data_IF_312592057568
#
_entry.id   IF_312592057568
#
_cell.length_a   1.000
_cell.length_b   1.000
_cell.length_c   1.000
_cell.angle_alpha   90.00
_cell.angle_beta   90.00
_cell.angle_gamma   90.00
#
_symmetry.space_group_name_H-M   'P 1'
#
loop_
_entity.id
_entity.type
_entity.pdbx_description
1 polymer ?
#
# COMPACT_ATOMS: atom_id res chain seq x y z
N UNK A 1 22.07 -4.21 22.06
CA UNK A 1 21.90 -3.42 20.91
C UNK A 1 20.26 -3.40 21.30
N UNK A 2 20.09 -2.10 20.72
CA UNK A 2 18.55 -1.89 21.41
C UNK A 2 18.08 -1.99 19.81
N UNK A 3 17.30 -3.07 19.35
CA UNK A 3 16.14 -3.13 18.53
C UNK A 3 14.95 -2.55 18.56
N UNK A 4 14.88 -1.68 17.96
CA UNK A 4 13.70 -0.79 17.62
C UNK A 4 12.62 -1.51 17.38
N UNK A 5 11.87 -1.95 18.33
CA UNK A 5 10.71 -2.09 17.74
C UNK A 5 9.46 -0.73 17.40
N UNK A 6 9.86 -0.93 16.20
CA UNK A 6 8.66 0.17 15.51
C UNK A 6 7.50 -0.06 15.96
N UNK A 7 6.84 0.34 16.94
CA UNK A 7 5.35 -0.26 17.52
C UNK A 7 4.60 -0.15 16.49
N UNK A 8 4.00 -0.83 15.09
CA UNK A 8 3.49 0.00 14.60
C UNK A 8 1.91 0.07 14.98
N UNK A 9 1.70 1.32 14.00
CA UNK A 9 0.05 2.10 14.47
C UNK A 9 -0.75 1.09 14.42
N UNK A 10 -1.53 0.34 15.21
CA UNK A 10 -2.52 -0.62 14.85
C UNK A 10 -4.00 0.44 14.08
N UNK A 11 -4.44 0.46 12.78
CA UNK A 11 -5.20 0.54 11.97
C UNK A 11 -6.26 -0.14 11.69
N UNK A 12 -7.26 0.17 12.77
CA UNK A 12 -8.25 -0.93 13.06
C UNK A 12 -9.28 -0.50 12.01
N UNK A 13 -9.40 0.45 11.58
CA UNK A 13 -10.51 1.33 10.00
C UNK A 13 -9.54 1.96 8.96
N UNK A 14 -11.00 1.78 8.19
CA UNK A 14 -10.56 2.62 6.75
C UNK A 14 -9.74 3.87 6.84
N UNK A 15 -11.04 4.48 7.70
CA UNK A 15 -10.52 6.34 7.74
C UNK A 15 -9.23 6.16 8.36
N UNK A 16 -8.67 5.30 9.46
CA UNK A 16 -7.60 5.56 10.39
C UNK A 16 -6.51 5.55 9.12
N UNK A 17 -6.66 4.27 8.39
CA UNK A 17 -5.70 4.07 7.52
C UNK A 17 -5.21 5.30 6.07
N UNK A 18 -6.42 6.11 5.67
CA UNK A 18 -6.89 6.73 5.21
C UNK A 18 -5.97 8.19 5.43
N UNK A 19 -6.24 8.00 6.91
CA UNK A 19 -5.86 9.61 7.82
C UNK A 19 -4.21 9.09 7.36
N UNK A 20 -3.47 8.16 8.16
CA UNK A 20 -2.19 7.96 8.29
C UNK A 20 -1.59 7.85 6.60
N UNK A 21 -2.33 7.55 5.19
CA UNK A 21 -1.30 7.69 4.11
C UNK A 21 -1.42 9.32 3.75
N UNK A 22 -2.52 10.00 4.10
CA UNK A 22 -2.60 11.60 3.98
C UNK A 22 -1.40 12.16 4.68
N UNK A 23 -1.12 11.85 5.78
CA UNK A 23 0.27 12.28 7.11
C UNK A 23 1.33 12.01 5.97
N UNK A 24 1.32 10.61 5.13
CA UNK A 24 2.64 10.50 4.75
C UNK A 24 2.24 11.24 3.38
N UNK A 25 1.53 11.38 2.74
CA UNK A 25 1.46 12.32 1.82
C UNK A 25 1.61 13.16 1.58
N UNK A 26 1.26 14.28 2.46
CA UNK A 26 2.02 15.35 3.66
C UNK A 26 3.23 15.79 3.49
N UNK A 27 3.88 14.57 4.21
CA UNK A 27 5.14 14.55 4.41
C UNK A 27 5.73 15.04 3.12
N UNK A 28 5.94 13.85 2.29
CA UNK A 28 6.84 14.02 1.28
C UNK A 28 6.01 14.74 0.48
N UNK A 29 5.55 15.35 0.11
CA UNK A 29 4.62 16.84 -0.67
C UNK A 29 3.58 16.10 -1.69
N UNK A 30 3.01 15.05 -2.11
CA UNK A 30 2.40 14.16 -2.78
C UNK A 30 1.18 15.23 -2.64
N UNK A 31 0.56 14.56 -3.92
CA UNK A 31 -0.70 15.06 -4.61
C UNK A 31 -1.19 13.99 -4.31
N UNK A 32 -2.69 13.46 -3.22
CA UNK A 32 -3.26 12.50 -3.46
C UNK A 32 -4.85 12.78 -2.92
N UNK A 33 -5.33 12.12 -4.11
CA UNK A 33 -7.02 11.95 -3.84
C UNK A 33 -7.01 10.19 -3.66
N UNK A 34 -8.83 10.63 -3.16
CA UNK A 34 -9.41 9.70 -2.15
C UNK A 34 -10.83 9.57 -2.51
N UNK A 35 -11.43 8.28 -2.71
CA UNK A 35 -12.68 7.90 -3.55
C UNK A 35 -12.61 6.51 -2.66
N UNK A 36 -13.78 7.33 -1.74
CA UNK A 36 -14.41 6.07 -0.73
C UNK A 36 -15.65 5.10 -1.25
N UNK A 37 -15.62 4.02 -1.60
CA UNK A 37 -16.89 3.25 -2.08
C UNK A 37 -17.45 2.94 -1.12
N UNK A 38 -18.18 3.80 -0.34
CA UNK A 38 -19.32 3.26 0.99
C UNK A 38 -20.67 2.71 0.29
N UNK A 39 -20.85 1.35 0.36
CA UNK A 39 -21.82 0.49 0.07
C UNK A 39 -22.27 0.45 -1.42
N UNK A 40 -21.64 0.94 -2.56
CA UNK A 40 -21.58 0.92 -3.68
C UNK A 40 -21.16 -0.97 -4.37
N UNK A 41 -21.93 -1.85 -4.66
CA UNK A 41 -21.43 -2.72 -5.01
C UNK A 41 -20.74 -2.65 -6.67
N UNK A 42 -19.43 -3.07 -6.55
CA UNK A 42 -18.58 -2.98 -8.47
C UNK A 42 -17.90 -4.26 -8.50
N UNK A 43 -17.19 -5.12 -7.25
CA UNK A 43 -16.48 -5.83 -7.39
C UNK A 43 -17.18 -7.44 -6.80
N UNK A 44 -17.49 -8.44 -7.12
CA UNK A 44 -17.88 -9.53 -6.95
C UNK A 44 -16.92 -10.21 -6.28
N UNK A 45 -16.94 -9.62 -4.92
CA UNK A 45 -16.52 -10.95 -3.70
C UNK A 45 -17.45 -10.52 -2.74
N UNK A 46 -18.85 -11.55 -2.79
CA UNK A 46 -19.83 -11.93 -2.13
C UNK A 46 -19.74 -12.27 -0.11
N UNK A 47 -19.15 -11.81 0.32
CA UNK A 47 -19.16 -12.04 1.89
C UNK A 47 -20.31 -11.40 2.36
N UNK A 48 -21.62 -12.29 2.66
CA UNK A 48 -22.37 -11.56 3.01
C UNK A 48 -22.20 -10.82 4.52
N UNK A 49 -21.92 -9.41 4.27
CA UNK A 49 -22.59 -8.79 5.56
C UNK A 49 -24.17 -9.04 6.00
N UNK A 50 -24.31 -9.47 7.00
CA UNK A 50 -25.67 -9.50 7.22
C UNK A 50 -26.15 -8.07 7.62
N UNK A 51 -27.25 -7.23 7.47
CA UNK A 51 -28.03 -6.53 7.97
C UNK A 51 -27.65 -6.60 9.10
N UNK A 52 -27.28 -5.19 9.88
CA UNK A 52 -27.04 -5.03 11.39
C UNK A 52 -25.47 -5.38 11.65
N UNK A 53 -24.53 -5.03 10.65
CA UNK A 53 -23.12 -4.61 10.85
C UNK A 53 -23.15 -3.77 11.65
N UNK A 54 -22.21 -4.20 12.73
CA UNK A 54 -21.95 -3.11 13.92
C UNK A 54 -21.00 -1.96 13.02
N UNK A 55 -21.14 -0.43 13.18
CA UNK A 55 -20.42 0.57 12.81
C UNK A 55 -19.05 0.29 13.88
N UNK A 56 -17.62 0.62 12.95
CA UNK A 56 -16.39 0.28 13.39
C UNK A 56 -16.29 1.20 14.93
N UNK A 57 -15.28 1.22 15.74
CA UNK A 57 -15.26 1.69 17.09
C UNK A 57 -15.40 3.35 17.07
N UNK A 58 -14.46 3.70 15.78
CA UNK A 58 -15.08 5.65 15.37
C UNK A 58 -16.40 5.66 14.84
N UNK A 59 -17.19 4.95 14.51
CA UNK A 59 -19.03 4.97 14.08
C UNK A 59 -18.84 4.85 12.11
N UNK A 60 -17.86 4.78 12.19
CA UNK A 60 -17.39 4.56 10.23
C UNK A 60 -17.78 3.36 9.80
N UNK A 61 -18.40 3.04 8.69
CA UNK A 61 -19.26 1.95 8.12
C UNK A 61 -17.67 1.24 7.07
N UNK A 62 -18.13 0.25 7.95
CA UNK A 62 -16.55 -0.83 6.78
C UNK A 62 -16.98 -0.74 5.47
N UNK A 63 -15.75 -0.49 4.97
CA UNK A 63 -16.02 0.24 3.30
C UNK A 63 -14.53 0.11 2.51
N UNK A 64 -14.67 0.04 1.03
CA UNK A 64 -13.29 -0.11 0.35
C UNK A 64 -12.92 1.98 0.27
N UNK A 65 -11.40 1.47 0.13
CA UNK A 65 -11.01 3.24 0.05
C UNK A 65 -10.06 2.79 -1.35
N UNK A 66 -10.53 3.77 -2.20
CA UNK A 66 -8.97 3.97 -3.25
C UNK A 66 -8.20 5.44 -2.83
N UNK A 67 -7.13 5.07 -3.18
CA UNK A 67 -6.05 6.34 -3.20
C UNK A 67 -5.38 6.27 -3.91
N UNK A 68 -4.87 7.20 -4.62
CA UNK A 68 -4.08 7.78 -5.58
C UNK A 68 -3.34 8.83 -5.33
N UNK A 69 -1.84 8.51 -5.09
CA UNK A 69 -0.77 9.20 -4.97
C UNK A 69 -0.05 9.79 -6.16
N UNK A 70 -0.12 10.85 -6.73
CA UNK A 70 0.57 11.08 -8.02
C UNK A 70 2.03 11.49 -8.04
N UNK A 71 2.70 11.84 -8.96
CA UNK A 71 3.84 12.01 -9.06
C UNK A 71 4.70 10.88 -9.52
N UNK A 72 6.30 10.99 -9.37
CA UNK A 72 7.53 9.61 -9.95
C UNK A 72 7.70 9.11 -8.49
N UNK A 73 7.35 7.68 -8.04
CA UNK A 73 6.85 6.82 -8.55
C UNK A 73 5.28 7.15 -8.14
N UNK A 74 4.38 6.59 -8.88
CA UNK A 74 3.00 6.83 -9.10
C UNK A 74 2.05 5.58 -8.28
N UNK A 75 1.66 5.74 -6.97
CA UNK A 75 1.04 4.64 -6.25
C UNK A 75 -0.59 4.34 -5.83
N UNK A 76 -0.77 3.94 -6.15
CA UNK A 76 -2.72 3.46 -6.09
C UNK A 76 -2.69 2.42 -5.00
N UNK A 77 -3.20 2.71 -4.17
CA UNK A 77 -3.66 1.92 -2.78
C UNK A 77 -5.23 1.61 -3.08
N UNK A 78 -5.53 0.65 -3.10
CA UNK A 78 -6.27 -0.11 -2.22
C UNK A 78 -6.55 -0.58 -0.90
N UNK A 79 -7.75 -0.08 -0.22
CA UNK A 79 -8.05 -0.48 1.20
C UNK A 79 -9.23 -1.20 1.29
N UNK A 80 -9.19 -2.59 1.65
CA UNK A 80 -10.59 -3.50 1.97
C UNK A 80 -10.28 -3.58 3.02
N UNK A 81 -11.86 -3.83 4.10
CA UNK A 81 -12.58 -3.85 5.04
C UNK A 81 -11.83 -4.91 5.76
N UNK A 82 -11.42 -5.67 5.23
CA UNK A 82 -11.05 -6.92 6.27
C UNK A 82 -9.54 -6.62 6.68
N UNK A 83 -9.07 -5.46 6.74
CA UNK A 83 -8.11 -5.23 6.99
C UNK A 83 -6.39 -5.61 6.41
N UNK A 84 -7.07 -5.73 5.02
CA UNK A 84 -5.62 -5.78 4.05
C UNK A 84 -5.82 -4.69 2.96
N UNK A 85 -4.63 -4.24 2.68
CA UNK A 85 -4.66 -3.59 1.03
C UNK A 85 -3.85 -4.05 -0.28
N UNK A 86 -4.36 -3.98 -1.28
CA UNK A 86 -3.15 -4.04 -2.84
C UNK A 86 -3.05 -2.83 -2.28
N UNK A 87 -1.38 -2.83 -3.01
CA UNK A 87 -0.37 -1.45 -3.37
C UNK A 87 -0.02 -1.51 -4.82
N UNK A 88 -0.11 -1.00 -5.74
CA UNK A 88 0.45 -0.36 -7.09
C UNK A 88 1.15 0.51 -6.94
N UNK A 89 2.36 0.14 -6.90
CA UNK A 89 3.63 0.94 -7.30
C UNK A 89 4.28 0.83 -8.85
N UNK A 90 4.10 2.27 -9.30
CA UNK A 90 4.56 2.40 -10.92
C UNK A 90 4.20 1.07 -11.52
N UNK A 91 3.59 0.74 -11.73
CA UNK A 91 2.33 -0.59 -12.18
C UNK A 91 3.40 -1.92 -11.55
N UNK A 92 4.07 -2.40 -10.29
CA UNK A 92 3.98 -2.99 -9.69
C UNK A 92 2.82 -3.44 -8.57
N UNK A 93 2.22 -4.42 -8.35
CA UNK A 93 0.89 -4.89 -7.58
C UNK A 93 1.43 -5.50 -6.24
N UNK A 94 1.59 -5.38 -5.14
CA UNK A 94 1.31 -6.07 -4.08
C UNK A 94 0.26 -6.19 -3.45
N UNK A 95 -0.08 -7.33 -3.53
CA UNK A 95 -1.42 -7.72 -2.83
C UNK A 95 -1.12 -8.61 -0.89
N UNK A 96 -2.54 -8.38 -0.42
CA UNK A 96 -2.54 -8.92 0.54
C UNK A 96 -1.46 -8.68 1.65
N UNK A 97 -1.28 -6.75 1.38
CA UNK A 97 -0.18 -6.38 2.48
C UNK A 97 -1.26 -5.70 3.81
N UNK A 98 -0.89 -5.99 4.31
CA UNK A 98 -1.75 -5.54 6.20
C UNK A 98 -1.89 -4.04 6.17
N UNK A 99 -3.14 -3.35 6.56
CA UNK A 99 -3.43 -2.07 6.30
C UNK A 99 -2.39 -1.54 7.22
N UNK A 100 -1.84 -1.95 8.20
CA UNK A 100 -0.56 -1.37 9.44
C UNK A 100 0.44 -0.95 8.78
N UNK A 101 0.92 -1.91 7.80
CA UNK A 101 1.90 -2.23 6.58
C UNK A 101 1.97 -0.85 5.54
N UNK A 102 0.89 -0.48 5.27
CA UNK A 102 0.97 0.78 4.07
C UNK A 102 1.51 1.97 4.74
N UNK A 103 1.39 2.75 5.76
CA UNK A 103 2.01 3.51 5.93
C UNK A 103 4.01 3.66 6.14
N UNK A 104 3.90 2.51 6.46
CA UNK A 104 5.72 2.44 6.87
C UNK A 104 6.09 2.22 5.21
N UNK A 105 5.35 1.36 4.43
CA UNK A 105 6.13 0.81 3.10
C UNK A 105 5.74 1.95 2.02
N UNK A 106 4.82 3.34 2.16
CA UNK A 106 4.54 4.65 1.35
C UNK A 106 5.65 4.97 1.78
N UNK A 107 6.27 5.36 3.25
CA UNK A 107 7.86 5.91 3.75
C UNK A 107 8.99 5.26 2.86
N UNK A 108 9.16 3.88 2.85
CA UNK A 108 10.16 3.38 2.24
C UNK A 108 10.24 3.60 0.80
N UNK A 109 8.94 3.67 0.06
CA UNK A 109 9.19 3.89 -1.27
C UNK A 109 9.32 5.45 -1.51
N UNK A 110 8.95 6.30 -0.87
CA UNK A 110 9.80 7.94 -1.30
C UNK A 110 10.62 8.20 -0.50
N UNK A 111 11.16 7.68 0.52
CA UNK A 111 12.25 7.62 1.51
C UNK A 111 13.32 7.17 0.68
N UNK A 112 13.10 6.42 -0.30
CA UNK A 112 14.39 5.83 -1.48
C UNK A 112 14.87 4.51 -0.79
N UNK A 113 14.37 3.83 0.14
CA UNK A 113 14.61 2.42 0.77
C UNK A 113 14.50 1.77 -0.29
N UNK A 114 12.98 1.72 -1.07
CA UNK A 114 12.55 0.79 -2.47
C UNK A 114 13.88 0.71 -3.40
N UNK A 115 14.02 -0.81 -3.35
CA UNK A 115 15.43 -0.56 -4.84
C UNK A 115 14.59 -2.20 -5.53
N UNK A 116 15.28 -2.36 -6.79
CA UNK A 116 15.03 -3.10 -7.54
C UNK A 116 15.92 -3.80 -7.80
N UNK A 117 15.84 -5.41 -7.80
CA UNK A 117 17.09 -6.45 -7.76
C UNK A 117 16.83 -7.08 -9.40
N UNK A 118 17.94 -7.30 -10.23
CA UNK A 118 17.51 -7.79 -11.59
C UNK A 118 17.87 -9.49 -11.11
N UNK A 119 17.23 -9.83 -11.97
CA UNK A 119 17.66 -11.50 -11.89
C UNK A 119 18.42 -11.94 -13.40
N UNK A 120 19.37 -12.86 -13.47
CA UNK A 120 20.00 -12.84 -14.69
C UNK A 120 19.42 -14.09 -15.62
N UNK A 121 18.51 -15.00 -14.68
CA UNK A 121 18.41 -16.03 -15.46
C UNK A 121 17.35 -16.72 -14.51
N UNK A 122 15.65 -17.43 -15.26
CA UNK A 122 15.31 -16.42 -15.92
C UNK A 122 15.41 -14.93 -15.86
N UNK A 123 15.48 -14.05 -16.94
CA UNK A 123 15.62 -12.45 -16.80
C UNK A 123 14.54 -11.87 -16.13
N UNK A 124 14.57 -11.03 -15.25
CA UNK A 124 13.09 -9.98 -14.79
C UNK A 124 13.93 -9.49 -13.45
N UNK A 125 13.18 -8.52 -13.52
CA UNK A 125 13.27 -7.48 -12.18
C UNK A 125 12.75 -7.41 -11.00
N UNK A 126 12.80 -7.83 -9.76
CA UNK A 126 11.63 -7.24 -8.59
C UNK A 126 12.09 -6.30 -7.67
N UNK A 127 10.83 -5.78 -7.63
CA UNK A 127 10.85 -4.23 -6.63
C UNK A 127 10.81 -5.01 -5.16
N UNK A 128 12.07 -4.36 -4.34
CA UNK A 128 11.56 -4.72 -3.29
C UNK A 128 11.62 -3.51 -1.81
N UNK A 129 11.01 -3.37 -1.43
CA UNK A 129 10.69 -2.60 -0.33
C UNK A 129 10.31 -3.04 1.02
N UNK A 130 11.59 -2.56 1.54
CA UNK A 130 12.23 -3.20 3.59
C UNK A 130 11.20 -2.24 3.78
N UNK A 131 10.48 -2.86 5.05
CA UNK A 131 9.88 -1.84 6.18
C UNK A 131 10.67 -2.08 7.44
N UNK A 132 10.66 -1.06 8.25
CA UNK A 132 11.19 -1.03 9.49
C UNK A 132 10.03 -2.37 10.07
N UNK A 133 11.02 -3.43 10.50
CA UNK A 133 11.20 -4.41 11.68
C UNK A 133 11.56 -5.48 10.97
N UNK A 134 12.72 -5.88 10.02
CA UNK A 134 13.10 -7.10 9.51
C UNK A 134 11.69 -7.63 8.22
N UNK A 135 10.76 -6.83 7.68
CA UNK A 135 9.95 -7.19 7.19
C UNK A 135 10.40 -6.72 5.43
N UNK A 136 10.26 -7.42 3.91
CA UNK A 136 10.70 -7.08 3.01
C UNK A 136 9.73 -7.75 2.16
N UNK A 137 9.06 -6.48 1.37
CA UNK A 137 7.67 -7.05 0.15
C UNK A 137 8.56 -7.04 -1.08
N UNK A 138 8.67 -8.26 -1.53
CA UNK A 138 9.25 -8.47 -3.02
C UNK A 138 8.28 -9.05 -3.99
N UNK A 139 8.09 -8.30 -5.50
CA UNK A 139 7.21 -8.31 -6.24
C UNK A 139 8.07 -8.34 -7.66
N UNK A 140 7.40 -9.23 -8.50
CA UNK A 140 7.71 -9.32 -9.82
C UNK A 140 7.52 -8.22 -10.68
N UNK A 141 8.30 -7.49 -11.32
CA UNK A 141 7.89 -6.27 -12.05
C UNK A 141 7.45 -7.01 -13.31
N UNK A 142 6.25 -6.49 -14.23
CA UNK A 142 5.54 -7.12 -15.14
C UNK A 142 5.92 -6.65 -16.52
N UNK A 143 6.67 -7.51 -16.83
CA UNK A 143 7.56 -7.40 -18.62
C UNK A 143 8.74 -6.90 -18.23
N UNK A 144 9.25 -6.72 -19.33
CA UNK A 144 11.01 -6.42 -19.57
C UNK A 144 11.09 -4.83 -19.52
N UNK A 145 10.04 -3.74 -19.66
CA UNK A 145 10.61 -2.88 -19.66
C UNK A 145 10.19 -2.13 -18.03
N UNK A 146 11.84 -1.52 -17.70
CA UNK A 146 11.13 -0.71 -16.60
C UNK A 146 11.05 0.59 -16.88
N UNK A 147 10.01 1.50 -16.42
CA UNK A 147 10.08 2.74 -15.74
C UNK A 147 10.98 3.33 -15.71
N UNK A 148 11.47 4.99 -16.21
CA UNK A 148 12.47 5.86 -15.24
C UNK A 148 12.80 5.63 -13.84
N UNK A 149 11.39 5.57 -13.12
CA UNK A 149 11.68 5.07 -11.87
C UNK A 149 11.96 4.35 -11.54
N UNK A 150 11.83 3.06 -11.87
CA UNK A 150 11.98 1.72 -11.24
C UNK A 150 14.10 1.67 -11.79
N UNK A 151 13.90 2.03 -13.17
CA UNK A 151 15.40 1.59 -13.89
C UNK A 151 16.41 2.72 -13.13
N UNK A 152 15.72 3.63 -12.23
CA UNK A 152 16.64 4.40 -11.29
C UNK A 152 16.86 3.64 -10.12
N UNK A 153 16.47 2.78 -9.75
CA UNK A 153 16.54 1.99 -8.63
C UNK A 153 16.93 0.73 -8.63
N UNK A 154 17.74 0.71 -9.66
CA UNK A 154 18.07 -1.01 -10.10
C UNK A 154 19.64 -0.95 -9.54
N UNK A 155 19.32 -2.50 -8.23
CA UNK A 155 20.73 -2.35 -7.69
C UNK A 155 21.50 -3.70 -7.96
#
# INVERSE_FOLDING_TARGET
MIGSMTHRTHLPTTESAVAAIRAVAAAYRRAMSVTHDIGADRTSRRSSAPLFCATDPDGSLPHEAFVDLGGSPAVSIRLFPEDDAAITVDGVEFHDVPRDCVPPFLTAVYGGLAFVTARRFPPGYRLCVPLPGDETFKELVPGVSLTPWLSGRVR
#
